data_IF_246965019500
#
_entry.id   IF_246965019500
#
_cell.length_a   1.000
_cell.length_b   1.000
_cell.length_c   1.000
_cell.angle_alpha   90.00
_cell.angle_beta   90.00
_cell.angle_gamma   90.00
#
_symmetry.space_group_name_H-M   'P 1'
#
loop_
_entity.id
_entity.type
_entity.pdbx_description
1 polymer ?
#
# COMPACT_ATOMS: atom_id res chain seq x y z
N UNK A 1 -2.00 16.63 -4.54
CA UNK A 1 -1.48 15.52 -4.84
C UNK A 1 -1.86 15.14 -5.94
N UNK A 2 -0.75 14.25 -6.14
CA UNK A 2 -0.96 13.80 -7.50
C UNK A 2 -0.66 12.53 -8.11
N UNK A 3 -0.88 11.70 -8.69
CA UNK A 3 -0.70 10.51 -9.28
C UNK A 3 0.34 10.43 -10.09
N UNK A 4 1.62 9.27 -9.56
CA UNK A 4 2.70 9.14 -10.67
C UNK A 4 2.56 7.52 -10.51
N UNK A 5 3.08 7.40 -12.16
CA UNK A 5 3.12 5.95 -12.38
C UNK A 5 4.24 5.51 -11.75
N UNK A 6 4.31 4.20 -10.64
CA UNK A 6 5.35 3.32 -10.72
C UNK A 6 6.40 2.53 -11.90
N UNK A 7 5.21 1.75 -12.07
CA UNK A 7 6.00 1.25 -13.05
C UNK A 7 4.90 0.54 -14.01
N UNK A 8 4.82 0.67 -15.38
CA UNK A 8 4.13 -0.02 -16.52
C UNK A 8 2.48 1.13 -16.44
N UNK A 9 1.19 0.42 -16.76
CA UNK A 9 0.02 1.19 -16.60
C UNK A 9 -1.00 0.44 -16.09
N UNK A 10 -0.35 -0.37 -14.84
CA UNK A 10 -1.24 -0.94 -13.88
C UNK A 10 -0.46 -0.46 -12.32
N UNK A 11 0.41 -0.13 -11.70
CA UNK A 11 0.70 0.19 -10.61
C UNK A 11 1.32 1.50 -10.61
N UNK A 12 -0.04 2.78 -10.27
CA UNK A 12 0.72 3.96 -9.75
C UNK A 12 0.39 4.28 -8.43
N UNK A 13 1.15 5.23 -7.81
CA UNK A 13 0.87 6.14 -6.45
C UNK A 13 0.78 7.62 -6.46
N UNK A 14 -0.06 8.00 -5.09
CA UNK A 14 0.08 9.00 -5.17
C UNK A 14 1.34 9.12 -4.22
N UNK A 15 1.39 11.31 -5.14
CA UNK A 15 2.51 11.76 -4.29
C UNK A 15 1.92 12.92 -3.78
N UNK A 16 2.16 12.99 -2.33
CA UNK A 16 1.12 14.08 -1.43
C UNK A 16 2.15 15.19 -1.81
N UNK A 17 1.25 16.52 -1.08
CA UNK A 17 1.29 17.86 -1.73
C UNK A 17 2.82 18.10 -0.59
N UNK A 18 4.06 18.67 -1.03
CA UNK A 18 5.03 18.86 -0.84
C UNK A 18 6.00 17.79 -0.30
N UNK A 19 5.32 16.85 -0.42
CA UNK A 19 6.19 14.98 -0.67
C UNK A 19 7.25 14.95 -1.55
N UNK A 20 8.50 14.97 -1.37
CA UNK A 20 9.82 14.81 -2.37
C UNK A 20 9.09 13.50 -3.72
N UNK A 21 8.68 12.23 -2.55
CA UNK A 21 8.57 10.81 -3.29
C UNK A 21 7.15 10.40 -3.29
N UNK A 22 6.79 9.54 -4.10
CA UNK A 22 5.26 9.21 -4.14
C UNK A 22 5.39 7.94 -2.99
N UNK A 23 4.23 7.45 -2.54
CA UNK A 23 3.97 6.75 -1.03
C UNK A 23 4.38 5.35 -1.50
N UNK A 24 4.66 4.87 -2.69
CA UNK A 24 5.44 3.34 -3.09
C UNK A 24 7.05 3.60 -2.66
N UNK A 25 7.30 4.89 -3.43
CA UNK A 25 9.13 4.88 -3.04
C UNK A 25 9.25 5.64 -1.43
N UNK A 26 8.08 5.77 -0.90
CA UNK A 26 8.27 6.64 0.36
C UNK A 26 8.20 5.71 1.08
N UNK A 27 7.02 4.39 1.24
CA UNK A 27 7.05 3.47 2.08
C UNK A 27 8.20 2.56 2.00
N UNK A 28 8.73 1.58 0.98
CA UNK A 28 9.96 1.09 0.74
C UNK A 28 11.35 1.70 1.34
N UNK A 29 11.37 2.85 0.93
CA UNK A 29 12.64 3.11 1.69
C UNK A 29 12.43 3.21 3.22
N UNK A 30 11.57 3.94 3.56
CA UNK A 30 11.16 3.36 5.29
C UNK A 30 11.41 2.22 5.73
N UNK A 31 10.89 1.17 5.10
CA UNK A 31 10.48 0.21 5.42
C UNK A 31 12.61 -0.59 5.11
N UNK A 32 12.94 0.14 4.58
CA UNK A 32 14.57 -0.14 4.48
C UNK A 32 15.53 0.47 5.53
N UNK A 33 15.29 1.29 5.99
CA UNK A 33 15.88 2.05 6.66
C UNK A 33 15.72 1.82 8.56
N UNK A 34 17.05 1.78 9.16
CA UNK A 34 17.19 0.68 10.10
C UNK A 34 16.79 2.00 11.50
N UNK A 35 17.03 2.95 11.04
CA UNK A 35 16.94 3.55 12.06
C UNK A 35 15.81 4.04 12.05
N UNK A 36 14.68 4.07 11.18
CA UNK A 36 13.04 4.55 11.34
C UNK A 36 12.32 3.00 12.00
N UNK A 37 12.76 1.91 11.81
CA UNK A 37 12.28 0.72 11.75
C UNK A 37 12.71 0.62 13.47
N UNK A 38 14.21 0.85 13.74
CA UNK A 38 14.27 1.39 15.38
C UNK A 38 13.29 1.59 15.92
N UNK A 39 13.16 3.56 15.67
CA UNK A 39 12.21 4.02 16.21
C UNK A 39 10.48 3.56 16.85
N UNK A 40 10.01 2.68 15.35
CA UNK A 40 8.80 2.64 15.10
C UNK A 40 9.07 0.84 16.52
N UNK A 41 10.10 0.28 16.10
CA UNK A 41 9.76 -1.17 16.91
C UNK A 41 9.74 -0.77 18.35
N UNK A 42 10.86 0.32 18.60
CA UNK A 42 10.84 0.65 20.56
C UNK A 42 9.73 1.49 20.79
N UNK A 43 8.64 2.20 19.86
CA UNK A 43 7.56 2.61 20.23
C UNK A 43 6.28 2.14 20.33
N UNK A 44 6.67 0.40 18.98
CA UNK A 44 5.04 -0.45 19.74
C UNK A 44 5.64 -1.87 20.02
N UNK A 45 6.83 -1.70 20.61
CA UNK A 45 7.33 -2.64 21.94
C UNK A 45 6.31 -3.86 22.45
N UNK A 46 5.42 -3.42 22.77
CA UNK A 46 4.44 -3.96 23.29
C UNK A 46 3.39 -4.82 22.47
N UNK A 47 3.43 -4.25 21.14
CA UNK A 47 2.45 -4.74 20.16
C UNK A 47 3.70 -6.42 19.62
N UNK A 48 4.26 -6.06 19.58
CA UNK A 48 5.20 -7.14 19.03
C UNK A 48 5.82 -8.12 19.92
N UNK A 49 5.46 -8.36 21.24
CA UNK A 49 5.46 -8.77 22.35
C UNK A 49 4.52 -9.46 22.09
N UNK A 50 3.03 -9.33 21.72
CA UNK A 50 1.89 -9.87 22.15
C UNK A 50 1.72 -11.54 21.08
N UNK A 51 2.54 -12.02 20.33
CA UNK A 51 2.63 -12.84 20.09
C UNK A 51 1.95 -13.03 18.51
N UNK A 52 1.10 -11.87 18.35
CA UNK A 52 -0.03 -12.28 17.56
C UNK A 52 1.07 -12.58 15.70
N UNK A 53 2.22 -12.12 16.15
CA UNK A 53 3.06 -12.71 14.45
C UNK A 53 3.95 -13.73 14.82
N UNK A 54 4.19 -13.96 16.05
CA UNK A 54 5.32 -14.59 16.77
C UNK A 54 5.99 -13.75 17.86
N UNK A 55 7.17 -14.01 18.56
CA UNK A 55 8.12 -13.00 19.41
C UNK A 55 8.92 -13.20 18.93
N UNK A 56 9.46 -11.57 18.67
CA UNK A 56 10.64 -11.15 18.13
C UNK A 56 11.56 -9.71 18.62
N UNK A 57 12.83 -9.94 18.93
CA UNK A 57 13.58 -8.91 19.33
C UNK A 57 13.74 -7.90 18.72
N UNK A 58 13.61 -6.95 18.95
CA UNK A 58 13.91 -5.26 17.81
C UNK A 58 14.34 -5.56 17.21
N UNK A 59 15.64 -6.04 16.94
CA UNK A 59 17.07 -6.48 16.34
C UNK A 59 16.01 -7.71 14.76
N UNK A 60 15.78 -8.67 15.44
CA UNK A 60 15.17 -9.65 14.71
C UNK A 60 13.95 -8.99 13.73
N UNK A 61 13.33 -8.13 14.39
CA UNK A 61 11.76 -7.09 13.87
C UNK A 61 12.49 -6.40 13.03
N UNK A 62 13.54 -5.88 12.75
CA UNK A 62 14.16 -4.82 11.47
C UNK A 62 15.02 -5.92 10.81
N UNK A 63 15.33 -6.90 11.03
CA UNK A 63 15.58 -7.47 9.69
C UNK A 63 14.68 -8.25 9.09
N UNK A 64 13.35 -9.09 9.79
CA UNK A 64 12.47 -9.42 9.10
C UNK A 64 11.47 -8.26 8.06
N UNK A 65 11.70 -7.63 8.41
CA UNK A 65 10.79 -6.31 8.00
C UNK A 65 11.27 -5.87 6.53
N UNK A 66 12.83 -5.84 7.23
CA UNK A 66 13.87 -5.66 5.72
C UNK A 66 13.36 -6.43 4.90
N UNK A 67 13.78 -7.55 4.78
CA UNK A 67 13.00 -9.23 3.90
C UNK A 67 11.75 -8.50 3.77
N UNK A 68 11.29 -8.73 4.46
CA UNK A 68 9.45 -9.05 3.54
C UNK A 68 9.48 -7.16 2.87
N UNK A 69 10.18 -6.47 2.99
CA UNK A 69 9.61 -5.07 2.41
C UNK A 69 10.30 -5.20 1.17
N UNK A 70 11.63 -6.11 1.01
CA UNK A 70 12.11 -6.29 -0.30
C UNK A 70 11.58 -7.06 -1.18
N UNK A 71 11.29 -8.72 -0.39
CA UNK A 71 10.37 -9.24 -1.29
C UNK A 71 9.05 -9.05 -1.93
N UNK A 72 8.14 -8.42 -1.20
CA UNK A 72 7.13 -7.84 -1.42
C UNK A 72 7.07 -6.34 -2.34
N UNK A 73 8.53 -5.94 -2.43
CA UNK A 73 8.54 -4.58 -3.77
C UNK A 73 8.95 -5.40 -5.09
N UNK A 74 9.76 -6.35 -4.94
CA UNK A 74 9.94 -7.11 -6.29
C UNK A 74 8.51 -7.98 -6.28
N UNK A 75 8.07 -8.31 -5.81
CA UNK A 75 7.11 -9.17 -6.19
C UNK A 75 5.61 -7.99 -7.14
N UNK A 76 6.10 -6.85 -6.94
CA UNK A 76 4.59 -5.60 -6.98
C UNK A 76 5.85 -5.37 -8.59
N UNK A 77 6.45 -5.02 -8.61
CA UNK A 77 7.26 -4.56 -9.64
C UNK A 77 7.45 -5.72 -10.70
N UNK A 78 7.59 -7.13 -10.63
CA UNK A 78 7.56 -7.89 -11.36
C UNK A 78 6.07 -8.25 -11.83
N UNK A 79 5.23 -8.29 -11.08
CA UNK A 79 3.57 -8.52 -11.74
C UNK A 79 2.96 -6.91 -12.62
N UNK A 80 3.83 -6.03 -12.00
CA UNK A 80 3.08 -4.85 -12.92
C UNK A 80 3.95 -4.90 -14.42
N UNK A 81 5.07 -5.57 -14.80
CA UNK A 81 6.33 -5.28 -15.47
C UNK A 81 5.12 -6.45 -16.49
N UNK A 82 3.97 -7.77 -16.32
CA UNK A 82 3.64 -8.61 -16.63
C UNK A 82 2.22 -7.97 -17.49
N UNK A 83 2.28 -7.80 -19.16
CA UNK A 83 1.52 -7.10 -19.72
C UNK A 83 0.60 -7.93 -20.56
N UNK A 84 0.36 -8.96 -20.26
CA UNK A 84 -0.37 -10.10 -21.15
C UNK A 84 -1.93 -10.04 -20.66
N UNK A 85 -2.64 -9.98 -21.29
CA UNK A 85 -4.96 -10.59 -20.95
C UNK A 85 -4.86 -11.60 -20.48
N UNK A 86 -4.01 -12.66 -20.69
CA UNK A 86 -4.50 -14.20 -20.23
C UNK A 86 -3.43 -14.30 -18.69
N UNK A 87 -2.65 -13.54 -18.21
CA UNK A 87 -2.61 -13.22 -17.15
C UNK A 87 -3.23 -12.70 -15.83
N UNK A 88 -4.42 -12.65 -16.16
CA UNK A 88 -5.86 -12.22 -15.25
C UNK A 88 -5.74 -12.27 -13.59
N UNK A 89 -4.67 -12.62 -13.05
CA UNK A 89 -3.95 -12.75 -12.02
C UNK A 89 -2.91 -12.18 -11.32
N UNK A 90 -2.46 -11.07 -12.24
CA UNK A 90 -1.30 -10.36 -11.94
C UNK A 90 -1.50 -9.22 -10.07
N UNK A 91 -1.77 -8.04 -10.66
CA UNK A 91 -1.87 -7.57 -9.18
C UNK A 91 -2.57 -7.98 -8.53
N UNK A 92 -3.87 -8.79 -8.82
CA UNK A 92 -5.43 -9.01 -8.20
C UNK A 92 -4.78 -10.22 -7.22
N UNK A 93 -3.78 -10.86 -7.28
CA UNK A 93 -3.27 -11.82 -6.67
C UNK A 93 -2.72 -11.33 -4.88
N UNK A 94 -2.04 -10.12 -5.04
CA UNK A 94 -1.43 -9.56 -3.96
C UNK A 94 -2.38 -8.55 -3.48
N UNK A 95 -3.45 -7.73 -3.92
CA UNK A 95 -4.44 -6.99 -3.46
C UNK A 95 -5.78 -7.32 -3.13
N UNK A 96 -6.46 -7.31 -2.24
CA UNK A 96 -7.22 -7.71 -1.97
C UNK A 96 -8.48 -6.56 -1.54
N UNK A 97 -9.90 -6.70 -1.18
CA UNK A 97 -10.21 -5.37 -0.89
C UNK A 97 -10.05 -5.56 0.47
N UNK A 98 -10.10 -4.00 0.69
CA UNK A 98 -10.23 -3.70 2.47
C UNK A 98 -10.89 -3.97 3.79
N UNK A 99 -12.28 -4.59 2.80
CA UNK A 99 -13.73 -4.69 4.45
C UNK A 99 -13.77 -6.33 3.29
N UNK A 100 -14.18 -7.10 4.25
CA UNK A 100 -13.95 -8.80 3.83
C UNK A 100 -15.92 -8.37 3.63
N UNK A 101 -16.52 -6.91 4.02
CA UNK A 101 -18.16 -7.09 4.05
C UNK A 101 -18.46 -6.34 2.59
N UNK A 102 -17.18 -6.09 1.13
CA UNK A 102 -17.55 -5.34 0.34
C UNK A 102 -18.32 -6.43 -1.18
N UNK A 103 -19.21 -6.55 -0.82
CA UNK A 103 -20.53 -6.80 -1.90
C UNK A 103 -20.26 -6.98 -2.82
N UNK A 104 -20.00 -5.20 -3.10
CA UNK A 104 -20.31 -4.22 -4.48
C UNK A 104 -19.09 -4.36 -5.24
N UNK A 105 -18.48 -4.43 -6.33
CA UNK A 105 -17.61 -3.80 -7.40
C UNK A 105 -18.18 -1.85 -7.48
N UNK A 106 -17.71 -1.07 -6.25
CA UNK A 106 -17.68 0.11 -6.82
C UNK A 106 -16.72 0.75 -7.84
N UNK A 107 -16.46 2.35 -7.95
CA UNK A 107 -15.54 2.51 -8.53
C UNK A 107 -14.65 3.08 -7.31
N UNK A 108 -13.35 2.79 -7.64
CA UNK A 108 -12.24 3.14 -6.48
C UNK A 108 -12.31 2.80 -5.72
N UNK A 109 -12.33 0.76 -5.69
CA UNK A 109 -12.31 0.18 -4.25
C UNK A 109 -11.27 0.37 -3.12
N UNK A 110 -11.52 0.57 -2.26
CA UNK A 110 -10.21 0.39 -1.35
C UNK A 110 -9.82 -1.14 -1.25
N UNK A 111 -8.74 -1.00 -0.86
CA UNK A 111 -8.05 -2.29 -1.60
C UNK A 111 -6.79 -2.75 -0.76
N UNK A 112 -6.06 -4.03 -0.14
CA UNK A 112 -4.62 -4.09 0.87
C UNK A 112 -4.06 -5.22 -0.05
N UNK A 113 -2.50 -4.97 -0.05
CA UNK A 113 -1.85 -5.78 -0.06
C UNK A 113 -1.23 -6.40 1.26
N UNK A 114 -1.04 -7.64 1.48
CA UNK A 114 -0.73 -8.03 2.75
C UNK A 114 0.65 -8.78 2.63
N UNK A 115 2.15 -9.04 3.40
CA UNK A 115 2.75 -9.57 3.55
C UNK A 115 3.59 -9.48 4.70
N UNK A 116 2.91 -10.68 5.72
CA UNK A 116 3.18 -10.39 7.39
C UNK A 116 2.77 -9.28 8.06
N UNK A 117 3.07 -8.70 8.28
CA UNK A 117 3.02 -7.28 9.19
C UNK A 117 2.64 -6.00 8.22
N UNK A 118 3.56 -5.85 7.32
CA UNK A 118 3.79 -5.16 6.10
C UNK A 118 2.45 -5.21 4.91
N UNK A 119 1.58 -3.71 5.36
CA UNK A 119 0.51 -3.71 4.72
C UNK A 119 0.57 -2.56 3.49
N UNK A 120 0.51 -2.78 2.29
CA UNK A 120 0.21 -1.74 1.60
C UNK A 120 -1.50 -1.43 0.87
N UNK A 121 -1.54 0.13 0.99
CA UNK A 121 -3.04 0.23 0.75
C UNK A 121 -3.51 0.78 -0.10
N UNK A 122 -4.51 0.42 -1.44
CA UNK A 122 -4.34 1.04 -2.52
C UNK A 122 -6.23 1.39 -2.72
N UNK A 123 -6.54 2.26 -4.00
CA UNK A 123 -7.81 2.17 -4.61
C UNK A 123 -7.37 1.36 -6.03
N UNK A 124 -8.61 -0.07 -6.11
CA UNK A 124 -8.79 -0.41 -7.22
C UNK A 124 -9.66 0.20 -8.58
N UNK A 125 -8.56 1.02 -9.88
CA UNK A 125 -9.15 1.33 -10.32
C UNK A 125 -10.15 0.91 -11.02
N UNK A 126 -9.32 0.08 -12.08
CA UNK A 126 -10.02 -1.05 -12.63
C UNK A 126 -9.37 -2.47 -12.48
N UNK A 127 -9.83 -3.87 -13.26
CA UNK A 127 -9.39 -5.10 -13.16
C UNK A 127 -7.63 -4.79 -13.52
N UNK A 128 -7.18 -5.76 -12.64
CA UNK A 128 -5.39 -5.52 -12.47
C UNK A 128 -4.83 -4.05 -12.21
N UNK A 129 -5.45 -2.73 -11.74
CA UNK A 129 -4.86 -1.16 -12.08
C UNK A 129 -5.30 -0.67 -10.47
N UNK A 130 -4.45 -0.46 -9.76
CA UNK A 130 -4.25 -0.30 -8.56
C UNK A 130 -3.46 1.47 -8.64
N UNK A 131 -4.02 2.04 -7.24
CA UNK A 131 -3.80 3.64 -7.32
C UNK A 131 -2.52 3.32 -5.93
N UNK A 132 -1.97 3.44 -5.08
CA UNK A 132 -1.26 3.41 -4.03
C UNK A 132 -1.44 4.22 -3.25
N UNK A 133 -2.13 4.49 -2.54
CA UNK A 133 -1.95 5.69 -1.28
C UNK A 133 -1.67 5.79 0.38
N UNK A 134 -0.54 4.18 0.69
CA UNK A 134 -0.20 4.32 1.62
C UNK A 134 -0.06 2.96 2.08
N UNK A 135 0.53 3.12 3.48
CA UNK A 135 0.74 1.54 4.33
C UNK A 135 1.49 1.70 5.38
N UNK A 136 1.37 0.80 5.81
CA UNK A 136 2.30 0.37 7.84
C UNK A 136 2.38 -0.68 7.62
N UNK A 137 3.25 -0.48 8.81
CA UNK A 137 3.67 -2.15 9.69
C UNK A 137 2.62 -1.93 10.52
N UNK A 138 1.62 -3.14 10.42
CA UNK A 138 0.70 -3.64 10.97
C UNK A 138 0.80 -4.70 11.95
N UNK A 139 1.09 -4.17 13.47
CA UNK A 139 1.41 -5.70 14.27
C UNK A 139 -0.10 -5.92 15.12
N UNK A 140 -1.24 -5.11 15.05
CA UNK A 140 -2.56 -5.78 15.57
C UNK A 140 -3.28 -6.68 14.73
N UNK A 141 -4.84 -7.14 15.01
CA UNK A 141 -5.82 -7.32 14.25
C UNK A 141 -6.38 -6.34 13.54
N UNK A 142 -6.59 -5.66 14.48
CA UNK A 142 -7.56 -4.22 13.81
C UNK A 142 -6.85 -2.86 13.88
N UNK A 143 -6.83 -2.47 12.48
CA UNK A 143 -6.61 -1.11 11.95
C UNK A 143 -7.10 0.16 13.13
N UNK A 144 -7.83 -0.33 14.14
CA UNK A 144 -8.58 1.02 14.74
C UNK A 144 -7.86 1.02 16.06
N UNK A 145 -7.26 -0.08 16.13
CA UNK A 145 -6.38 -0.21 17.57
C UNK A 145 -5.14 0.62 17.41
N UNK A 146 -4.09 1.21 16.23
CA UNK A 146 -3.35 1.94 15.96
C UNK A 146 -3.43 3.50 15.44
N UNK A 147 -2.59 4.47 15.92
CA UNK A 147 -2.65 5.91 15.13
C UNK A 147 -2.45 5.49 14.42
N UNK A 148 -1.26 5.08 14.26
CA UNK A 148 -0.86 4.91 12.69
C UNK A 148 -1.59 4.64 11.33
N UNK A 149 -2.13 3.15 11.54
CA UNK A 149 -3.47 2.35 10.48
C UNK A 149 -4.44 3.47 10.84
N UNK A 150 -5.21 3.96 11.71
CA UNK A 150 -6.12 5.00 11.39
C UNK A 150 -5.89 6.03 10.66
N UNK A 151 -4.67 6.34 10.55
CA UNK A 151 -4.25 7.72 9.50
C UNK A 151 -4.19 6.81 8.45
N UNK A 152 -3.69 5.78 7.72
CA UNK A 152 -3.64 5.35 6.59
C UNK A 152 -5.49 5.04 6.27
N UNK A 153 -6.45 4.73 6.76
CA UNK A 153 -7.64 4.55 7.08
C UNK A 153 -8.28 6.07 6.30
N UNK A 154 -7.79 7.03 6.83
CA UNK A 154 -8.51 8.80 6.63
C UNK A 154 -7.77 8.70 5.45
N UNK A 155 -6.18 8.52 4.93
CA UNK A 155 -5.08 8.95 3.76
C UNK A 155 -5.88 8.12 2.24
N UNK A 156 -6.77 6.67 2.40
CA UNK A 156 -7.10 6.19 1.51
C UNK A 156 -8.80 6.70 1.23
N UNK A 157 -9.67 7.11 2.15
CA UNK A 157 -10.57 7.63 2.14
C UNK A 157 -10.30 8.97 1.34
N UNK A 158 -9.36 10.20 1.47
CA UNK A 158 -8.82 11.55 1.06
C UNK A 158 -8.76 11.36 -0.46
N UNK A 159 -8.05 10.45 -0.38
CA UNK A 159 -7.66 10.09 -1.74
C UNK A 159 -8.84 9.42 -3.13
N UNK A 160 -9.43 8.73 -2.67
CA UNK A 160 -10.58 8.35 -3.17
C UNK A 160 -11.74 9.30 -3.42
N UNK A 161 -11.83 10.34 -2.19
CA UNK A 161 -12.66 11.52 -2.61
C UNK A 161 -11.85 12.59 -3.64
N UNK A 162 -10.81 12.51 -3.38
CA UNK A 162 -9.77 13.50 -4.55
C UNK A 162 -10.16 12.71 -6.11
N UNK A 163 -10.09 11.63 -6.21
CA UNK A 163 -10.14 11.12 -7.68
C UNK A 163 -12.05 11.21 -7.89
N UNK A 164 -12.48 11.22 -7.13
CA UNK A 164 -14.30 11.34 -7.62
C UNK A 164 -14.29 12.79 -7.77
N UNK A 165 -13.55 13.43 -7.26
CA UNK A 165 -14.02 14.80 -7.37
C UNK A 165 -12.99 15.72 -8.57
N UNK A 166 -12.09 15.02 -9.39
CA UNK A 166 -11.43 15.44 -10.40
C UNK A 166 -12.18 14.63 -11.71
N UNK A 167 -12.77 13.49 -11.27
CA UNK A 167 -13.59 12.66 -12.06
C UNK A 167 -12.87 11.36 -12.75
N UNK A 168 -11.64 11.32 -12.03
CA UNK A 168 -11.13 10.24 -12.43
C UNK A 168 -11.48 8.80 -12.00
N UNK A 169 -12.27 7.90 -12.68
CA UNK A 169 -12.43 6.64 -12.36
C UNK A 169 -12.06 5.69 -13.22
N UNK A 170 -11.56 5.65 -14.00
CA UNK A 170 -10.94 4.43 -14.98
C UNK A 170 -9.43 5.03 -15.71
N UNK A 171 -8.93 3.75 -15.81
CA UNK A 171 -7.13 4.03 -16.47
C UNK A 171 -7.13 5.42 -17.08
N UNK A 172 -7.63 5.66 -18.42
CA UNK A 172 -7.81 6.76 -19.40
C UNK A 172 -7.96 8.19 -18.29
N UNK A 173 -9.08 8.55 -16.85
CA UNK A 173 -8.71 9.65 -16.44
C UNK A 173 -7.42 9.58 -16.30
N UNK A 174 -6.78 8.90 -15.47
CA UNK A 174 -5.27 8.49 -14.79
C UNK A 174 -4.67 8.99 -15.94
N UNK A 175 -4.38 8.50 -16.72
CA UNK A 175 -3.64 8.68 -18.29
C UNK A 175 -3.71 10.20 -18.24
N UNK A 176 -4.79 10.88 -18.55
CA UNK A 176 -4.81 12.42 -18.85
C UNK A 176 -4.22 13.07 -17.48
N UNK A 177 -4.85 12.79 -16.39
CA UNK A 177 -3.92 13.66 -15.10
C UNK A 177 -2.99 13.19 -15.11
N UNK A 178 -1.55 12.49 -15.81
CA UNK A 178 -0.21 12.19 -15.74
C UNK A 178 0.27 13.11 -16.51
N UNK A 179 -0.25 13.04 -17.73
CA UNK A 179 0.03 14.10 -18.51
C UNK A 179 -0.41 15.79 -18.85
N UNK A 180 -0.98 16.17 -17.94
CA UNK A 180 -1.60 17.31 -17.66
C UNK A 180 -0.46 18.13 -16.91
#
# INVERSE_FOLDING_TARGET
MKIVSIFGNNLFAFQYTGEQENEFKRLFNLWADPEYLEEFFEQNKADIANGYFGTFSIEGAIFETYEYAEYLEEKLLALAEQSEPEQLKGLEQIFTPLHNTQIRILDLNQSKARYQWLRLYALRVEKNVYIITGGAIKLTQSMQEKQHTLKELRKIQQCRNYLLKEGIVDVEGIIEEIES
#
